data_IF_506164935186
#
_entry.id   IF_506164935186
#
_cell.length_a   1.000
_cell.length_b   1.000
_cell.length_c   1.000
_cell.angle_alpha   90.00
_cell.angle_beta   90.00
_cell.angle_gamma   90.00
#
_symmetry.space_group_name_H-M   'P 1'
#
loop_
_entity.id
_entity.type
_entity.pdbx_description
1 polymer ?
#
# COMPACT_ATOMS: atom_id res chain seq x y z
N UNK A 1 5.62 -31.84 31.20
CA UNK A 1 5.92 -31.07 32.00
C UNK A 1 6.76 -29.55 31.66
N UNK A 2 8.06 -30.29 31.82
CA UNK A 2 8.90 -29.39 31.47
C UNK A 2 9.66 -28.94 30.16
N UNK A 3 9.06 -29.88 29.24
CA UNK A 3 8.78 -30.03 28.13
C UNK A 3 7.78 -28.68 27.27
N UNK A 4 6.79 -29.13 27.97
CA UNK A 4 5.99 -27.65 27.93
C UNK A 4 6.05 -26.71 27.93
N UNK A 5 6.58 -26.33 28.90
CA UNK A 5 7.16 -25.19 29.64
C UNK A 5 8.33 -24.24 28.50
N UNK A 6 9.05 -25.67 28.18
CA UNK A 6 10.03 -24.82 27.28
C UNK A 6 9.42 -24.60 26.07
N UNK A 7 8.62 -25.15 25.46
CA UNK A 7 7.86 -24.86 24.48
C UNK A 7 6.80 -23.56 24.77
N UNK A 8 6.70 -23.20 25.99
CA UNK A 8 5.80 -21.77 26.07
C UNK A 8 6.63 -20.92 26.19
N UNK A 9 7.54 -20.81 26.49
CA UNK A 9 9.06 -20.00 26.26
C UNK A 9 9.13 -19.54 25.23
N UNK A 10 9.63 -20.53 24.70
CA UNK A 10 9.71 -20.03 23.18
C UNK A 10 8.59 -19.73 22.22
N UNK A 11 7.29 -20.16 22.29
CA UNK A 11 6.11 -19.60 21.77
C UNK A 11 5.84 -18.03 22.38
N UNK A 12 6.09 -17.58 23.70
CA UNK A 12 6.28 -16.26 24.11
C UNK A 12 7.15 -15.74 23.47
N UNK A 13 9.10 -16.07 22.94
CA UNK A 13 9.53 -15.30 22.14
C UNK A 13 8.81 -15.29 20.73
N UNK A 14 8.50 -16.09 19.91
CA UNK A 14 8.01 -15.87 18.85
C UNK A 14 6.63 -15.01 18.90
N UNK A 15 6.23 -14.65 19.98
CA UNK A 15 4.60 -13.68 19.92
C UNK A 15 5.67 -12.55 19.74
N UNK A 16 6.40 -12.01 20.89
CA UNK A 16 7.39 -11.23 20.27
C UNK A 16 7.70 -10.53 18.92
N UNK A 17 8.18 -11.52 18.25
CA UNK A 17 9.09 -11.61 17.15
C UNK A 17 8.03 -11.27 15.85
N UNK A 18 6.46 -12.05 16.05
CA UNK A 18 5.32 -11.85 15.74
C UNK A 18 4.98 -10.01 15.72
N UNK A 19 5.20 -9.64 16.65
CA UNK A 19 4.52 -8.46 17.10
C UNK A 19 5.87 -7.31 16.12
N UNK A 20 6.97 -7.55 16.17
CA UNK A 20 8.06 -6.93 15.45
C UNK A 20 7.13 -6.86 13.95
N UNK A 21 7.26 -8.20 13.44
CA UNK A 21 7.24 -8.26 12.15
C UNK A 21 5.72 -7.62 11.35
N UNK A 22 4.72 -7.74 11.97
CA UNK A 22 3.43 -7.06 12.02
C UNK A 22 3.56 -5.25 11.91
N UNK A 23 4.54 -4.82 12.97
CA UNK A 23 4.93 -3.10 13.17
C UNK A 23 5.55 -2.87 11.68
N UNK A 24 6.31 -3.65 11.40
CA UNK A 24 7.35 -3.84 10.14
C UNK A 24 6.46 -3.73 9.03
N UNK A 25 5.35 -4.34 8.78
CA UNK A 25 4.31 -4.87 7.74
C UNK A 25 3.46 -3.97 7.49
N UNK A 26 2.98 -2.94 8.86
CA UNK A 26 2.09 -1.97 8.90
C UNK A 26 3.12 -0.80 7.97
N UNK A 27 4.05 -0.50 8.69
CA UNK A 27 5.49 0.59 8.33
C UNK A 27 5.31 0.68 7.10
N UNK A 28 5.66 -0.74 6.52
CA UNK A 28 5.82 -0.91 4.85
C UNK A 28 4.35 -0.45 4.10
N UNK A 29 3.19 -0.79 4.00
CA UNK A 29 2.07 0.02 3.70
C UNK A 29 1.63 1.37 3.76
N UNK A 30 2.26 1.64 5.05
CA UNK A 30 2.14 3.26 4.68
C UNK A 30 3.39 3.92 4.38
N UNK A 31 4.54 3.27 4.10
CA UNK A 31 5.50 3.91 2.86
C UNK A 31 4.65 4.08 1.71
N UNK A 32 4.20 2.94 1.14
CA UNK A 32 3.62 2.92 -0.13
C UNK A 32 2.65 4.01 0.11
N UNK A 33 2.06 3.55 0.64
CA UNK A 33 0.89 4.47 0.38
C UNK A 33 1.71 6.40 0.46
N UNK A 34 2.26 6.64 1.26
CA UNK A 34 3.16 8.15 1.31
C UNK A 34 3.90 8.41 0.03
N UNK A 35 4.71 7.62 -0.23
CA UNK A 35 5.30 7.45 -1.83
C UNK A 35 4.21 7.59 -2.56
N UNK A 36 3.08 6.58 -3.00
CA UNK A 36 2.14 7.24 -4.09
C UNK A 36 1.82 8.77 -4.09
N UNK A 37 1.01 9.06 -2.38
CA UNK A 37 0.87 10.23 -2.37
C UNK A 37 1.41 11.60 -2.20
N UNK A 38 2.81 11.37 -2.55
CA UNK A 38 3.82 12.22 -3.31
C UNK A 38 3.51 13.16 -4.37
N UNK A 39 2.73 12.29 -4.85
CA UNK A 39 1.99 12.81 -6.72
C UNK A 39 1.38 14.01 -6.99
N UNK A 40 1.16 15.07 -7.65
CA UNK A 40 0.17 15.54 -7.79
C UNK A 40 -1.28 15.17 -8.29
N UNK A 41 -2.65 16.00 -7.79
CA UNK A 41 -3.58 15.20 -8.26
C UNK A 41 -4.16 13.84 -7.83
N UNK A 42 -3.48 13.43 -6.36
CA UNK A 42 -4.28 12.11 -6.07
C UNK A 42 -4.80 12.83 -5.19
N UNK A 43 -6.18 12.06 -5.19
CA UNK A 43 -7.60 12.03 -4.39
C UNK A 43 -7.03 10.83 -2.63
N UNK A 44 -7.10 9.60 -3.54
CA UNK A 44 -6.65 8.60 -2.17
C UNK A 44 -5.62 7.32 -2.86
N UNK A 45 -5.19 6.88 -1.66
CA UNK A 45 -4.42 5.67 -1.85
C UNK A 45 -4.70 4.96 -1.14
N UNK A 46 -4.44 3.48 -1.51
CA UNK A 46 -4.31 2.58 -0.83
C UNK A 46 -3.85 1.70 -0.97
N UNK A 47 -3.27 0.99 -0.14
CA UNK A 47 -2.29 -0.32 0.01
C UNK A 47 -2.78 -1.62 0.34
N UNK A 48 -3.25 -2.64 -0.93
CA UNK A 48 -4.20 -3.80 -0.47
C UNK A 48 -3.07 -5.11 -0.81
N UNK A 49 -4.11 -5.96 -0.63
CA UNK A 49 -2.79 -7.50 -0.91
C UNK A 49 -1.87 -7.91 -0.42
N UNK A 50 -2.01 -7.28 0.93
CA UNK A 50 -0.68 -7.32 1.63
C UNK A 50 0.47 -6.49 1.04
N UNK A 51 -0.13 -5.32 0.78
CA UNK A 51 1.34 -4.63 -0.22
C UNK A 51 1.95 -4.77 -1.57
N UNK A 52 1.15 -6.01 -2.33
CA UNK A 52 1.35 -6.32 -3.06
C UNK A 52 0.77 -5.63 -4.23
N UNK A 53 -0.76 -4.84 -3.96
CA UNK A 53 -1.10 -3.63 -4.76
C UNK A 53 -1.26 -2.36 -4.61
N UNK A 54 -1.14 -1.62 -4.93
CA UNK A 54 -1.13 0.19 -4.75
C UNK A 54 -2.26 0.46 -5.75
N UNK A 55 -3.36 1.08 -5.00
CA UNK A 55 -4.66 1.69 -5.77
C UNK A 55 -4.30 3.21 -5.41
N UNK A 56 -4.33 3.53 -6.76
CA UNK A 56 -4.22 5.20 -6.50
C UNK A 56 -5.43 6.25 -7.45
N UNK A 57 -6.63 6.81 -6.44
CA UNK A 57 -7.41 7.19 -7.10
C UNK A 57 -7.32 8.85 -7.60
N UNK A 58 -7.03 9.11 -9.01
CA UNK A 58 -6.85 10.50 -9.02
C UNK A 58 -8.36 11.45 -9.43
N UNK A 59 -7.69 12.70 -9.12
CA UNK A 59 -9.29 13.84 -9.43
C UNK A 59 -9.14 14.02 -11.26
N UNK A 60 -10.53 13.44 -11.24
CA UNK A 60 -10.62 13.22 -13.24
C UNK A 60 -10.91 14.13 -13.79
N UNK A 61 -10.63 15.52 -13.21
CA UNK A 61 -10.75 17.24 -13.85
C UNK A 61 -9.12 17.25 -13.79
N UNK A 62 -8.22 16.90 -13.33
CA UNK A 62 -7.01 17.71 -13.04
C UNK A 62 -6.11 16.43 -13.68
N UNK A 63 -6.36 14.74 -13.80
CA UNK A 63 -5.33 13.77 -14.25
C UNK A 63 -6.51 13.18 -15.27
N UNK A 64 -5.73 13.47 -16.76
CA UNK A 64 -6.48 12.87 -17.63
C UNK A 64 -5.78 11.66 -17.87
N UNK A 65 -6.45 10.38 -19.30
CA UNK A 65 -5.76 9.77 -18.90
C UNK A 65 -4.09 8.74 -19.58
N UNK A 66 -3.76 9.76 -20.05
CA UNK A 66 -2.51 9.85 -20.30
C UNK A 66 -1.80 10.57 -19.35
N UNK A 67 -2.02 11.01 -18.54
CA UNK A 67 -1.30 11.78 -17.08
C UNK A 67 -1.41 10.43 -16.42
N UNK A 68 -2.75 9.94 -16.16
CA UNK A 68 -2.74 8.90 -15.33
C UNK A 68 -2.00 7.44 -15.66
N UNK A 69 -1.88 7.26 -16.73
CA UNK A 69 -0.92 6.34 -17.71
C UNK A 69 0.61 6.62 -16.86
N UNK A 70 0.86 7.95 -17.27
CA UNK A 70 2.50 8.32 -16.72
C UNK A 70 2.37 8.64 -15.32
N UNK A 71 1.74 8.76 -14.54
CA UNK A 71 1.68 8.77 -13.29
C UNK A 71 1.98 7.30 -12.52
N UNK A 72 0.97 6.13 -13.08
CA UNK A 72 1.51 5.05 -13.06
C UNK A 72 2.54 4.94 -13.38
N UNK A 73 3.49 4.80 -14.73
CA UNK A 73 5.00 4.51 -14.35
C UNK A 73 5.80 4.84 -13.51
N UNK A 74 5.71 6.18 -13.22
CA UNK A 74 6.12 7.04 -12.56
C UNK A 74 6.18 6.68 -10.88
N UNK A 75 5.05 6.48 -10.32
CA UNK A 75 4.75 5.76 -9.39
C UNK A 75 5.47 4.36 -9.01
N UNK A 76 5.43 3.81 -9.93
CA UNK A 76 5.86 2.21 -10.08
C UNK A 76 7.62 2.35 -10.12
N UNK A 77 8.29 3.08 -10.64
CA UNK A 77 9.48 3.35 -10.72
C UNK A 77 10.16 3.99 -9.55
N UNK A 78 8.81 4.87 -8.42
CA UNK A 78 9.70 5.59 -7.44
C UNK A 78 9.67 4.68 -6.20
N UNK A 79 8.49 3.52 -6.44
CA UNK A 79 8.67 2.48 -5.42
C UNK A 79 9.76 1.80 -5.61
N UNK A 80 9.89 1.22 -6.71
CA UNK A 80 11.34 0.34 -7.11
C UNK A 80 12.86 1.31 -6.53
N UNK A 81 13.04 2.18 -6.49
CA UNK A 81 14.31 3.37 -6.23
C UNK A 81 14.06 3.13 -4.94
N UNK A 82 13.05 3.68 -3.96
CA UNK A 82 13.23 4.06 -2.59
C UNK A 82 13.22 2.97 -1.62
N UNK A 83 11.94 1.92 -2.25
CA UNK A 83 11.26 1.18 -1.00
C UNK A 83 11.83 -0.35 -1.46
N UNK A 84 12.82 -0.53 -2.08
CA UNK A 84 13.19 -2.02 -2.57
C UNK A 84 12.84 -3.15 -2.01
N UNK A 85 11.31 -3.37 -2.80
CA UNK A 85 10.63 -4.63 -2.16
C UNK A 85 11.23 -5.44 -2.89
N UNK A 86 10.89 -6.74 -2.28
CA UNK A 86 11.37 -8.34 -3.07
C UNK A 86 9.98 -8.54 -3.95
N UNK A 87 9.72 -8.54 -5.21
CA UNK A 87 8.97 -9.39 -6.10
C UNK A 87 8.22 -8.12 -7.20
N UNK A 88 6.73 -8.15 -7.09
CA UNK A 88 6.31 -7.17 -8.05
C UNK A 88 4.71 -6.66 -7.28
N UNK A 89 5.13 -5.18 -7.31
CA UNK A 89 4.10 -4.42 -6.93
C UNK A 89 2.88 -3.58 -7.99
N UNK A 90 1.99 -4.13 -7.78
CA UNK A 90 0.69 -3.69 -9.05
C UNK A 90 0.69 -2.19 -9.03
N UNK A 91 0.61 -1.34 -9.11
CA UNK A 91 0.34 0.39 -9.50
C UNK A 91 -1.14 0.58 -10.10
N UNK A 92 -1.90 0.47 -9.54
CA UNK A 92 -3.11 0.67 -10.23
C UNK A 92 -3.64 2.35 -10.13
N UNK A 93 -3.62 2.84 -11.16
CA UNK A 93 -4.48 4.30 -11.16
C UNK A 93 -5.83 4.72 -11.81
N UNK A 94 -6.45 4.83 -11.25
CA UNK A 94 -8.08 5.27 -11.05
C UNK A 94 -8.89 6.06 -11.25
N UNK A 95 -9.38 6.54 -12.44
CA UNK A 95 -9.98 7.60 -12.69
C UNK A 95 -11.52 7.57 -12.27
N UNK A 96 -12.39 8.29 -11.64
CA UNK A 96 -13.52 7.34 -11.76
C UNK A 96 -14.30 8.84 -11.72
N UNK A 97 -15.14 9.06 -12.49
CA UNK A 97 -15.92 10.18 -12.61
C UNK A 97 -17.58 9.78 -11.72
N UNK A 98 -17.56 10.54 -10.85
CA UNK A 98 -19.13 9.71 -10.50
C UNK A 98 -20.44 11.05 -10.58
N UNK A 99 -21.71 10.86 -11.20
CA UNK A 99 -22.55 12.18 -10.66
C UNK A 99 -23.84 11.58 -10.20
N UNK A 100 -24.30 12.14 -8.58
CA UNK A 100 -24.77 11.69 -8.14
C UNK A 100 -26.63 12.82 -7.99
N UNK A 101 -27.47 12.49 -7.89
CA UNK A 101 -28.61 12.95 -8.03
C UNK A 101 -29.85 12.54 -6.90
N UNK A 102 -30.48 13.30 -6.44
CA UNK A 102 -31.52 12.86 -5.25
C UNK A 102 -32.97 12.73 -5.57
N UNK A 103 -33.38 11.83 -5.26
CA UNK A 103 -34.61 12.03 -5.91
C UNK A 103 -35.38 12.54 -4.56
N UNK A 104 -36.50 13.27 -4.71
CA UNK A 104 -37.01 13.69 -3.09
C UNK A 104 -38.33 13.43 -3.54
#
# INVERSE_FOLDING_TARGET
AIITKAADAISGARIGARKDSYEQFIARLEELENTAKSFPGIDKVYAIQAGREVRVFVQPNEVDDYAAHQMAKDIARKIEQELQYPGEIRVTVIRESRVMEYAK
#
